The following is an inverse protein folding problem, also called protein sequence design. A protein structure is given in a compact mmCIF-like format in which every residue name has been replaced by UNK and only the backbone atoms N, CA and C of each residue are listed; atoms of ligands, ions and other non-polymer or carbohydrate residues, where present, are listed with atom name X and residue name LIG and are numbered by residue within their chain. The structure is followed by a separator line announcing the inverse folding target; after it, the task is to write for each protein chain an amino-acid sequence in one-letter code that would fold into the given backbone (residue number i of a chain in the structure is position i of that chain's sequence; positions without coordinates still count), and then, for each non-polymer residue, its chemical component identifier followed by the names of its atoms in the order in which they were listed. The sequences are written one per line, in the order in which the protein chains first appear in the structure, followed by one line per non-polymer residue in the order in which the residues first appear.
data_IF_141202317091
#
_entry.id   IF_141202317091
#
_cell.length_a   1.000
_cell.length_b   1.000
_cell.length_c   1.000
_cell.angle_alpha   90.00
_cell.angle_beta   90.00
_cell.angle_gamma   90.00
#
_symmetry.space_group_name_H-M   'P 1'
#
loop_
_entity.id
_entity.type
_entity.pdbx_description
1 polymer ?
#
# COMPACT_ATOMS: atom_id res chain seq x y z
N UNK A 1 -4.20 -16.72 -6.72
CA UNK A 1 -4.46 -15.54 -7.20
C UNK A 1 -3.10 -13.87 -6.96
N UNK A 2 -2.54 -13.48 -7.32
CA UNK A 2 -1.75 -12.80 -7.43
C UNK A 2 -2.29 -11.29 -7.30
N UNK A 3 -2.04 -10.28 -6.67
CA UNK A 3 -2.57 -9.44 -6.14
C UNK A 3 -1.62 -8.02 -6.77
N UNK A 4 -1.33 -7.92 -7.72
CA UNK A 4 -0.71 -6.92 -8.48
C UNK A 4 -1.02 -5.48 -8.71
N UNK A 5 -0.58 -4.35 -7.98
CA UNK A 5 -1.38 -3.35 -7.95
C UNK A 5 -0.55 -2.38 -8.50
N UNK A 6 -0.77 -1.52 -9.47
CA UNK A 6 0.53 -0.20 -9.65
C UNK A 6 -0.03 0.73 -8.41
N UNK A 7 1.16 1.24 -8.02
CA UNK A 7 1.34 2.72 -7.12
C UNK A 7 2.26 2.95 -7.57
N UNK A 8 2.09 4.58 -6.82
CA UNK A 8 3.05 5.83 -7.17
C UNK A 8 4.44 5.62 -5.68
N UNK A 9 5.26 5.52 -6.28
CA UNK A 9 6.09 5.72 -5.01
C UNK A 9 6.95 7.30 -4.11
N UNK A 10 7.27 6.88 -3.30
CA UNK A 10 7.26 8.36 -3.05
C UNK A 10 8.28 9.09 -3.75
N UNK A 11 8.88 9.41 -4.23
CA UNK A 11 9.68 10.13 -5.16
C UNK A 11 8.69 9.95 -6.77
N UNK A 12 7.65 9.49 -7.24
CA UNK A 12 7.03 9.93 -8.40
C UNK A 12 6.71 8.52 -9.12
N UNK A 13 7.82 7.72 -8.79
CA UNK A 13 7.95 6.91 -9.97
C UNK A 13 6.27 5.77 -10.01
N UNK A 14 6.09 5.35 -10.46
CA UNK A 14 4.98 4.65 -11.14
C UNK A 14 5.99 3.31 -11.16
N UNK A 15 5.26 1.96 -9.70
CA UNK A 15 6.13 0.81 -9.81
C UNK A 15 4.85 -0.84 -9.57
N UNK A 16 4.79 -1.42 -9.65
CA UNK A 16 3.64 -2.48 -9.34
C UNK A 16 4.30 -3.21 -8.20
N UNK A 17 3.31 -3.69 -7.52
CA UNK A 17 3.25 -3.98 -5.87
C UNK A 17 2.80 -5.05 -5.52
N UNK A 18 2.99 -6.16 -5.19
CA UNK A 18 2.34 -7.51 -5.02
C UNK A 18 1.92 -7.50 -3.39
N UNK A 19 0.81 -7.35 -3.54
CA UNK A 19 0.30 -7.09 -2.05
C UNK A 19 -0.15 -8.71 -1.34
N UNK A 20 0.48 -9.98 -2.46
CA UNK A 20 -0.34 -10.87 -1.79
C UNK A 20 1.28 -10.72 -0.69
N UNK A 21 2.14 -10.63 -1.15
CA UNK A 21 3.90 -10.81 -0.24
C UNK A 21 3.45 -9.32 1.02
N UNK A 22 2.38 -8.63 0.92
CA UNK A 22 2.51 -7.65 1.79
C UNK A 22 2.16 -8.40 3.47
N UNK A 23 2.89 -7.75 4.36
CA UNK A 23 2.50 -8.09 5.70
C UNK A 23 1.69 -7.27 6.52
N UNK A 24 2.54 -5.83 6.47
CA UNK A 24 1.41 -4.78 6.77
C UNK A 24 1.52 -3.24 5.85
N UNK A 25 0.29 -2.83 5.97
CA UNK A 25 0.12 -1.85 5.15
C UNK A 25 -0.20 -0.60 6.58
N UNK A 26 0.44 0.57 6.51
CA UNK A 26 -0.07 1.68 7.37
C UNK A 26 0.09 3.11 6.89
N UNK A 27 -0.47 3.80 7.44
CA UNK A 27 -0.37 5.03 6.83
C UNK A 27 0.84 5.81 7.84
N UNK A 28 1.70 6.13 7.48
CA UNK A 28 2.94 7.19 7.93
C UNK A 28 3.06 8.85 7.90
N UNK A 29 3.60 9.18 8.67
CA UNK A 29 3.20 11.00 7.87
C UNK A 29 4.86 11.00 7.40
N UNK A 30 4.52 11.86 5.61
CA UNK A 30 5.42 12.08 4.89
C UNK A 30 6.39 13.07 4.95
N UNK A 31 7.04 13.87 3.81
CA UNK A 31 7.81 14.31 3.48
C UNK A 31 6.59 15.94 3.33
N UNK A 32 7.53 16.96 3.51
CA UNK A 32 6.71 18.42 3.52
C UNK A 32 5.88 18.30 2.04
N UNK A 33 6.47 17.93 1.01
CA UNK A 33 5.40 17.23 0.19
C UNK A 33 4.15 16.73 -0.21
N UNK A 34 4.51 15.23 0.56
CA UNK A 34 3.62 14.39 0.50
C UNK A 34 3.57 14.26 1.71
N UNK A 35 2.18 14.78 2.51
CA UNK A 35 1.86 14.93 3.81
C UNK A 35 1.71 13.65 4.46
N UNK A 36 1.24 12.59 3.84
CA UNK A 36 0.82 10.98 4.47
C UNK A 36 1.21 10.36 3.39
N UNK A 37 1.64 8.98 3.47
CA UNK A 37 2.33 7.73 2.91
C UNK A 37 2.08 6.87 3.19
N UNK A 38 1.46 5.50 2.63
CA UNK A 38 1.39 4.47 2.67
C UNK A 38 2.50 3.78 3.19
N UNK A 39 3.02 3.35 4.41
CA UNK A 39 4.14 2.47 4.23
C UNK A 39 3.37 1.03 3.73
N UNK A 40 4.27 -0.11 2.98
CA UNK A 40 3.45 -1.42 2.72
C UNK A 40 5.29 -1.92 3.32
N UNK A 41 4.98 -3.39 4.14
CA UNK A 41 5.94 -3.70 4.70
C UNK A 41 5.94 -5.28 4.38
N UNK A 42 6.89 -6.07 4.16
CA UNK A 42 6.97 -7.42 2.95
C UNK A 42 7.82 -8.17 4.29
N UNK A 43 7.69 -9.34 4.47
CA UNK A 43 8.73 -10.05 5.59
C UNK A 43 10.36 -10.22 4.42
N UNK A 44 11.51 -10.62 6.12
CA UNK A 44 12.24 -9.86 5.53
C UNK A 44 12.74 -8.77 5.71
N UNK A 45 12.33 -7.69 6.05
CA UNK A 45 12.67 -6.31 6.31
C UNK A 45 12.58 -5.89 5.48
N UNK A 46 11.99 -6.44 4.17
CA UNK A 46 11.94 -5.35 3.60
C UNK A 46 10.22 -4.04 3.11
N UNK A 47 10.59 -3.08 3.16
CA UNK A 47 9.07 -2.22 3.18
C UNK A 47 9.91 -1.13 1.93
N UNK A 48 8.46 -0.28 1.19
CA UNK A 48 8.42 0.86 0.44
C UNK A 48 7.06 1.49 1.63
N UNK A 49 7.41 2.97 0.92
CA UNK A 49 6.41 3.57 0.62
C UNK A 49 6.22 4.56 -0.32
N UNK A 50 4.63 4.58 -0.27
CA UNK A 50 3.87 5.02 -1.83
C UNK A 50 2.87 6.07 -1.57
N UNK A 51 2.34 6.50 -2.37
CA UNK A 51 1.56 8.09 -2.33
C UNK A 51 -0.05 7.50 -2.02
N UNK A 52 -0.15 6.26 -2.66
CA UNK A 52 -1.47 5.63 -2.69
C UNK A 52 -1.77 5.50 -1.43
N UNK A 53 -3.08 5.56 -0.82
CA UNK A 53 -3.73 5.34 0.06
C UNK A 53 -4.09 4.02 0.77
N UNK A 54 -4.55 3.66 2.08
CA UNK A 54 -5.11 2.43 2.44
C UNK A 54 -5.52 2.02 1.71
N UNK A 55 -6.97 2.98 1.50
CA UNK A 55 -8.18 2.99 1.33
C UNK A 55 -8.33 2.68 -0.57
N UNK A 56 -7.44 3.15 -0.85
CA UNK A 56 -6.99 3.24 -2.73
C UNK A 56 -6.63 1.42 -2.63
N UNK A 57 -6.35 1.19 -1.92
CA UNK A 57 -4.87 -0.14 -2.25
C UNK A 57 -5.78 -1.79 -1.67
N UNK A 58 -6.71 -0.73 -0.83
CA UNK A 58 -7.83 -2.32 -0.06
C UNK A 58 -8.55 -2.34 -1.25
N UNK A 59 -9.33 -1.23 -1.93
CA UNK A 59 -10.17 -1.66 -2.86
C UNK A 59 -9.74 -1.79 -4.41
N UNK A 60 -8.33 -1.69 -4.53
CA UNK A 60 -8.11 -2.28 -5.53
C UNK A 60 -7.10 -3.98 -5.51
N UNK A 61 -7.29 -4.66 -3.91
CA UNK A 61 -6.89 -5.63 -3.95
C UNK A 61 -8.37 -6.31 -3.79
N UNK A 62 -9.46 -5.97 -3.77
CA UNK A 62 -10.62 -6.57 -3.62
C UNK A 62 -11.14 -6.43 -1.99
N UNK A 63 -10.98 -6.40 -1.52
CA UNK A 63 -10.82 -6.22 0.21
C UNK A 63 -12.02 -4.95 0.76
N UNK A 64 -13.24 -5.78 0.88
CA UNK A 64 -14.39 -4.54 1.43
C UNK A 64 -14.76 -4.46 2.81
N UNK A 65 -15.31 -3.51 3.28
CA UNK A 65 -15.18 -3.25 4.33
C UNK A 65 -16.67 -4.13 5.27
N UNK A 66 -17.48 -4.77 4.41
CA UNK A 66 -18.81 -5.90 4.89
C UNK A 66 -17.91 -6.90 5.31
N UNK A 67 -16.60 -7.58 4.71
CA UNK A 67 -16.29 -8.56 4.79
C UNK A 67 -15.71 -8.99 6.57
N UNK A 68 -15.44 -7.58 7.08
CA UNK A 68 -14.79 -7.13 8.24
C UNK A 68 -16.15 -7.59 9.57
N UNK A 69 -17.21 -7.59 9.21
CA UNK A 69 -18.48 -7.54 9.70
C UNK A 69 -19.18 -8.90 9.74
N UNK A 70 -18.30 -9.69 9.10
CA UNK A 70 -18.84 -11.06 8.79
C UNK A 70 -18.84 -11.97 10.14
#
# INVERSE_FOLDING_TARGET
MVNWVQCTEDGGTAILVNFDSATTIKTVSGTSENKNLTRVEFGGGHMIKIRDTEETILRAIGIREDAHRA
#
